data_IF_868827274622
#
_entry.id   IF_868827274622
#
_cell.length_a   1.000
_cell.length_b   1.000
_cell.length_c   1.000
_cell.angle_alpha   90.00
_cell.angle_beta   90.00
_cell.angle_gamma   90.00
#
_symmetry.space_group_name_H-M   'P 1'
#
loop_
_entity.id
_entity.type
_entity.pdbx_description
1 polymer ?
#
# COMPACT_ATOMS: atom_id res chain seq x y z
N UNK A 1 -20.52 24.65 13.50
CA UNK A 1 -19.55 23.26 12.64
C UNK A 1 -20.80 22.26 12.76
N UNK A 2 -21.52 21.54 11.90
CA UNK A 2 -22.19 20.65 12.53
C UNK A 2 -21.54 18.78 13.08
N UNK A 3 -21.77 17.92 13.58
CA UNK A 3 -21.79 17.08 14.71
C UNK A 3 -21.07 15.88 13.94
N UNK A 4 -21.45 15.65 12.95
CA UNK A 4 -21.10 14.63 12.13
C UNK A 4 -19.93 15.40 11.05
N UNK A 5 -19.94 16.52 10.60
CA UNK A 5 -18.63 17.56 10.07
C UNK A 5 -17.77 17.46 10.86
N UNK A 6 -17.71 18.11 11.85
CA UNK A 6 -16.41 17.61 13.05
C UNK A 6 -15.84 16.26 13.04
N UNK A 7 -16.61 15.27 13.10
CA UNK A 7 -16.24 14.09 13.63
C UNK A 7 -15.16 13.64 12.15
N UNK A 8 -16.14 13.77 10.79
CA UNK A 8 -15.69 13.40 9.51
C UNK A 8 -14.09 13.78 9.13
N UNK A 9 -14.22 15.12 9.57
CA UNK A 9 -12.65 16.55 9.65
C UNK A 9 -11.75 16.18 10.40
N UNK A 10 -12.08 15.73 11.86
CA UNK A 10 -11.15 14.64 12.81
C UNK A 10 -10.25 13.62 12.54
N UNK A 11 -11.28 12.53 11.66
CA UNK A 11 -11.03 11.18 11.38
C UNK A 11 -9.83 11.56 10.20
N UNK A 12 -10.60 11.93 9.00
CA UNK A 12 -9.46 12.39 7.79
C UNK A 12 -7.76 13.60 8.35
N UNK A 13 -8.17 14.22 9.18
CA UNK A 13 -6.84 14.74 9.49
C UNK A 13 -6.01 13.80 10.47
N UNK A 14 -6.51 12.78 10.67
CA UNK A 14 -5.34 11.66 11.62
C UNK A 14 -4.21 11.29 10.33
N UNK A 15 -3.10 10.93 10.92
CA UNK A 15 -2.06 10.66 10.08
C UNK A 15 -2.05 9.25 9.64
N UNK A 16 -3.12 8.67 9.96
CA UNK A 16 -3.24 7.28 9.59
C UNK A 16 -4.62 7.17 8.54
N UNK A 17 -4.97 8.23 8.44
CA UNK A 17 -6.43 8.46 7.27
C UNK A 17 -5.77 9.63 6.03
N UNK A 18 -5.11 10.39 6.32
CA UNK A 18 -3.69 10.92 5.45
C UNK A 18 -2.47 11.65 5.99
N UNK A 19 -1.81 11.96 5.17
CA UNK A 19 -0.56 12.39 5.39
C UNK A 19 -0.15 14.20 4.74
N UNK A 20 0.60 14.90 5.74
CA UNK A 20 0.70 16.09 5.67
C UNK A 20 1.70 16.04 3.94
N UNK A 21 1.32 16.89 3.24
CA UNK A 21 2.34 17.15 2.07
C UNK A 21 2.87 18.38 2.69
N UNK A 22 4.77 17.72 2.07
CA UNK A 22 5.72 18.18 2.50
C UNK A 22 6.34 20.10 2.43
N UNK A 23 5.61 20.30 1.14
CA UNK A 23 6.17 21.71 0.45
C UNK A 23 5.29 22.45 1.25
N UNK A 24 6.57 23.74 1.36
CA UNK A 24 6.04 25.41 1.89
C UNK A 24 4.98 26.01 0.81
N UNK A 25 4.56 25.36 -0.51
CA UNK A 25 3.36 25.91 -0.92
C UNK A 25 2.19 25.26 -1.05
N UNK A 26 2.28 23.63 0.02
CA UNK A 26 0.85 22.72 -0.49
C UNK A 26 -0.12 23.16 0.57
N UNK A 27 -0.46 24.49 0.47
CA UNK A 27 -1.72 24.72 1.79
C UNK A 27 -2.93 24.98 0.80
N UNK A 28 -3.83 25.46 0.93
CA UNK A 28 -5.29 25.84 1.01
C UNK A 28 -6.06 27.11 1.79
N UNK A 29 -5.88 27.82 1.17
CA UNK A 29 -6.39 29.08 2.09
C UNK A 29 -8.19 29.02 2.14
N UNK A 30 -8.65 28.80 3.35
CA UNK A 30 -9.81 28.97 4.02
C UNK A 30 -9.58 30.39 4.46
N UNK A 31 -10.96 30.42 4.57
CA UNK A 31 -11.74 32.13 5.05
C UNK A 31 -10.75 32.57 6.19
N UNK A 32 -10.26 31.78 7.16
CA UNK A 32 -10.06 32.10 8.53
C UNK A 32 -8.42 31.86 8.41
N UNK A 33 -7.76 31.08 7.34
CA UNK A 33 -6.05 30.52 7.88
C UNK A 33 -5.79 30.10 6.65
N UNK A 34 -4.57 29.59 6.15
CA UNK A 34 -3.69 28.60 5.14
C UNK A 34 -3.72 27.51 6.08
N UNK A 35 -4.13 27.00 5.61
CA UNK A 35 -4.58 25.11 5.89
C UNK A 35 -3.38 24.39 5.47
N UNK A 36 -2.31 23.41 5.93
CA UNK A 36 -1.44 22.89 5.10
C UNK A 36 -2.08 21.35 4.22
N UNK A 37 -2.26 21.45 3.40
CA UNK A 37 -2.92 20.13 1.86
C UNK A 37 -2.36 19.09 2.76
N UNK A 38 -3.38 17.81 2.94
CA UNK A 38 -3.26 16.62 3.11
C UNK A 38 -3.63 15.73 2.09
N UNK A 39 -2.90 14.20 1.57
CA UNK A 39 -3.51 13.54 1.02
C UNK A 39 -4.06 12.28 1.36
N UNK A 40 -5.02 11.60 1.57
CA UNK A 40 -5.54 10.78 1.99
C UNK A 40 -4.82 9.13 1.76
N UNK A 41 -5.08 8.95 2.80
CA UNK A 41 -4.00 7.38 2.55
C UNK A 41 -3.89 5.88 1.74
N UNK A 42 -6.06 6.16 1.56
CA UNK A 42 -6.81 5.22 1.19
C UNK A 42 -7.67 5.69 0.38
N UNK A 43 -8.37 4.84 -0.57
CA UNK A 43 -10.06 5.04 -1.12
C UNK A 43 -10.94 5.60 0.16
N UNK A 44 -11.92 6.80 -0.30
CA UNK A 44 -12.76 6.98 0.85
C UNK A 44 -13.29 6.22 1.32
N UNK A 45 -14.17 5.10 0.40
CA UNK A 45 -14.74 3.93 0.35
C UNK A 45 -14.14 3.35 1.65
N UNK A 46 -12.78 2.84 1.81
CA UNK A 46 -12.26 2.01 2.35
C UNK A 46 -12.28 3.01 4.16
N UNK A 47 -11.75 4.36 4.06
CA UNK A 47 -12.19 5.50 4.79
C UNK A 47 -13.84 5.22 5.46
N UNK A 48 -14.16 5.63 4.67
CA UNK A 48 -15.57 5.36 4.92
C UNK A 48 -16.08 4.27 6.15
N UNK A 49 -15.35 3.18 5.48
CA UNK A 49 -16.12 1.72 6.25
C UNK A 49 -15.10 2.08 7.98
N UNK A 50 -13.99 2.43 7.57
CA UNK A 50 -12.97 2.32 8.60
C UNK A 50 -13.42 3.42 9.83
N UNK A 51 -14.49 4.95 9.33
CA UNK A 51 -14.52 5.89 9.94
C UNK A 51 -16.40 5.01 10.47
N UNK A 52 -17.13 4.70 9.98
CA UNK A 52 -17.84 3.95 10.56
C UNK A 52 -17.94 2.76 11.83
N UNK A 53 -16.56 2.02 11.48
CA UNK A 53 -16.58 1.31 12.85
C UNK A 53 -15.75 2.46 14.31
N UNK A 54 -15.71 2.97 13.69
CA UNK A 54 -14.55 3.87 14.79
C UNK A 54 -15.62 4.37 15.78
N UNK A 55 -16.84 5.07 14.87
CA UNK A 55 -18.07 5.73 14.82
C UNK A 55 -19.42 4.97 15.33
N UNK A 56 -19.98 4.06 15.58
CA UNK A 56 -20.67 3.22 15.65
C UNK A 56 -22.02 3.83 15.80
N UNK A 57 -21.87 4.81 16.33
CA UNK A 57 -23.23 5.19 17.20
C UNK A 57 -23.52 6.70 15.49
N UNK A 58 -22.58 6.42 14.85
CA UNK A 58 -23.14 8.04 13.49
C UNK A 58 -23.26 7.13 12.64
N UNK A 59 -25.03 7.72 12.52
CA UNK A 59 -25.51 7.25 10.79
C UNK A 59 -25.00 8.25 9.84
N UNK A 60 -24.47 8.13 9.62
CA UNK A 60 -23.75 8.69 7.97
C UNK A 60 -24.09 7.85 6.73
N UNK A 61 -24.28 8.53 5.21
CA UNK A 61 -24.02 7.50 4.18
C UNK A 61 -22.53 8.30 3.93
N UNK A 62 -22.45 7.21 2.59
CA UNK A 62 -20.48 6.83 2.24
C UNK A 62 -20.82 8.58 1.32
N UNK A 63 -21.87 8.75 0.86
CA UNK A 63 -21.77 10.33 0.03
C UNK A 63 -21.81 11.22 0.82
N UNK A 64 -22.74 11.41 1.90
CA UNK A 64 -22.26 12.45 2.84
C UNK A 64 -21.01 12.37 3.72
N UNK A 65 -20.34 11.36 3.78
CA UNK A 65 -19.24 11.72 3.78
C UNK A 65 -18.42 11.95 3.41
N UNK A 66 -18.27 11.08 1.94
CA UNK A 66 -17.16 12.22 0.85
C UNK A 66 -17.74 13.71 0.76
N UNK A 67 -19.10 14.24 1.07
CA UNK A 67 -19.06 15.73 0.60
C UNK A 67 -19.08 16.41 1.96
N UNK A 68 -18.55 16.08 3.29
CA UNK A 68 -18.34 16.66 4.85
C UNK A 68 -16.41 16.68 4.59
N UNK A 69 -15.87 16.54 3.64
CA UNK A 69 -14.45 15.96 3.18
C UNK A 69 -14.12 17.67 3.58
N UNK A 70 -12.64 18.47 4.02
CA UNK A 70 -12.45 19.11 4.31
C UNK A 70 -11.60 19.94 2.75
N UNK A 71 -11.67 20.86 2.10
CA UNK A 71 -10.75 20.89 0.86
C UNK A 71 -9.38 20.93 0.89
N UNK A 72 -9.02 21.44 1.94
CA UNK A 72 -7.32 20.74 2.07
C UNK A 72 -6.93 19.16 2.42
N UNK A 73 -7.56 18.34 2.37
CA UNK A 73 -8.09 17.05 2.18
C UNK A 73 -8.38 16.65 1.12
N UNK A 74 -7.02 16.40 -0.11
CA UNK A 74 -6.66 15.82 -1.09
C UNK A 74 -7.12 14.50 -1.52
N UNK A 75 -7.75 14.18 -2.74
CA UNK A 75 -7.31 12.63 -2.75
C UNK A 75 -6.11 12.51 -3.39
N UNK A 76 -5.62 11.08 -3.10
CA UNK A 76 -4.52 10.53 -3.64
C UNK A 76 -5.06 10.84 -5.24
N UNK A 77 -4.19 11.34 -5.73
CA UNK A 77 -4.62 11.26 -7.82
C UNK A 77 -3.92 10.04 -8.00
N UNK A 78 -2.43 10.00 -6.92
CA UNK A 78 -1.77 9.61 -7.87
C UNK A 78 -1.40 7.90 -7.03
N UNK A 79 -1.85 7.17 -6.14
CA UNK A 79 -1.76 5.22 -6.37
C UNK A 79 -2.99 4.68 -6.74
N UNK A 80 -2.75 4.87 -8.21
CA UNK A 80 -3.20 3.77 -9.05
C UNK A 80 -2.90 2.57 -8.65
N UNK A 81 -2.21 2.14 -7.16
CA UNK A 81 -1.35 0.84 -6.77
C UNK A 81 -2.37 0.57 -5.38
N UNK A 82 -3.49 -0.13 -5.46
CA UNK A 82 -4.17 -0.43 -4.80
C UNK A 82 -3.71 -2.19 -4.25
N UNK A 83 -2.71 -2.10 -4.21
CA UNK A 83 -2.12 -3.58 -4.77
C UNK A 83 -1.00 -3.58 -3.82
N UNK A 84 -0.37 -4.08 -2.67
CA UNK A 84 1.14 -4.31 -2.19
C UNK A 84 2.10 -4.33 -3.73
N UNK A 85 3.43 -3.96 -3.52
CA UNK A 85 4.25 -4.48 -4.50
C UNK A 85 5.15 -5.24 -4.35
N UNK A 86 4.49 -6.24 -3.47
CA UNK A 86 5.25 -7.86 -3.14
C UNK A 86 4.94 -8.77 -4.22
N UNK A 87 5.67 -9.66 -3.74
CA UNK A 87 6.52 -10.74 -4.97
C UNK A 87 4.61 -11.40 -4.81
N UNK A 88 4.21 -11.66 -3.27
CA UNK A 88 3.43 -12.58 -2.51
C UNK A 88 1.81 -11.93 -3.70
N UNK A 89 1.23 -10.63 -3.69
CA UNK A 89 0.30 -10.07 -4.10
C UNK A 89 0.64 -9.81 -5.43
N UNK A 90 1.58 -9.54 -6.37
CA UNK A 90 1.83 -9.18 -7.53
C UNK A 90 2.13 -11.41 -8.18
N UNK A 91 2.15 -12.17 -7.16
CA UNK A 91 2.19 -13.90 -8.27
C UNK A 91 0.43 -14.02 -7.74
N UNK A 92 -0.01 -13.71 -6.66
CA UNK A 92 -1.41 -13.99 -6.75
C UNK A 92 -2.17 -13.41 -7.91
N UNK A 93 -1.95 -12.51 -7.80
CA UNK A 93 -2.23 -11.42 -9.11
C UNK A 93 -2.05 -12.16 -10.54
N UNK A 94 -0.96 -12.45 -10.59
CA UNK A 94 -0.75 -13.52 -12.38
C UNK A 94 -1.54 -14.94 -12.06
N UNK A 95 -2.03 -15.76 -10.57
CA UNK A 95 -2.42 -16.61 -10.66
C UNK A 95 -3.90 -16.52 -10.86
N UNK A 96 -4.58 -15.33 -10.80
CA UNK A 96 -6.07 -15.14 -10.18
C UNK A 96 -6.38 -14.73 -11.90
N UNK A 97 -5.27 -14.25 -12.70
CA UNK A 97 -5.19 -14.18 -13.91
C UNK A 97 -5.57 -15.11 -14.63
N UNK A 98 -4.57 -16.37 -14.13
CA UNK A 98 -4.76 -17.61 -14.68
C UNK A 98 -6.11 -18.48 -14.59
N UNK A 99 -6.27 -18.40 -13.72
CA UNK A 99 -7.92 -18.16 -12.98
C UNK A 99 -9.08 -17.72 -13.61
N UNK A 100 -9.16 -16.91 -13.96
CA UNK A 100 -9.50 -15.96 -15.07
C UNK A 100 -9.98 -16.29 -16.67
N UNK A 101 -8.90 -16.96 -16.89
CA UNK A 101 -8.63 -17.64 -18.12
C UNK A 101 -9.14 -18.95 -18.03
N UNK A 102 -9.30 -19.30 -17.08
CA UNK A 102 -10.17 -20.81 -17.17
C UNK A 102 -11.73 -20.79 -17.19
N UNK A 103 -12.56 -19.46 -17.24
CA UNK A 103 -13.58 -19.01 -17.51
C UNK A 103 -14.24 -18.58 -15.39
N UNK A 104 -13.26 -18.61 -14.87
CA UNK A 104 -13.83 -18.49 -13.25
C UNK A 104 -14.00 -16.98 -13.01
N UNK A 105 -15.21 -16.39 -12.36
CA UNK A 105 -15.26 -15.26 -11.92
C UNK A 105 -14.57 -14.75 -10.89
N UNK A 106 -13.31 -13.94 -11.29
CA UNK A 106 -12.59 -13.85 -9.76
C UNK A 106 -12.32 -12.42 -10.55
N UNK A 107 -12.12 -11.55 -8.75
CA UNK A 107 -11.06 -10.01 -8.65
C UNK A 107 -9.57 -10.46 -9.02
N UNK A 108 -8.97 -9.48 -10.03
CA UNK A 108 -7.23 -9.29 -9.66
C UNK A 108 -6.81 -8.80 -8.87
N UNK A 109 -7.47 -8.27 -7.61
CA UNK A 109 -7.16 -7.69 -6.49
C UNK A 109 -7.08 -8.78 -5.74
N UNK A 110 -5.83 -9.64 -5.30
CA UNK A 110 -5.54 -10.78 -4.47
C UNK A 110 -6.35 -11.04 -2.64
N UNK A 111 -6.63 -9.63 -2.41
CA UNK A 111 -7.03 -9.71 -0.88
C UNK A 111 -8.06 -9.88 -0.71
N UNK A 112 -9.34 -9.78 -1.71
CA UNK A 112 -10.73 -9.89 -2.05
C UNK A 112 -11.10 -10.86 -2.08
N UNK A 113 -9.96 -11.97 -2.50
CA UNK A 113 -10.71 -13.68 -2.99
C UNK A 113 -9.92 -14.22 -2.14
N UNK A 114 -9.27 -13.99 -1.30
CA UNK A 114 -8.89 -14.93 0.15
C UNK A 114 -10.09 -15.80 0.75
N UNK A 115 -11.04 -14.84 1.65
CA UNK A 115 -12.09 -15.43 1.86
C UNK A 115 -13.03 -16.64 0.82
N UNK A 116 -12.45 -16.89 -0.36
CA UNK A 116 -13.37 -17.54 -1.29
C UNK A 116 -12.38 -18.74 -1.98
N UNK A 117 -11.48 -18.93 -0.93
CA UNK A 117 -10.23 -19.70 -1.54
C UNK A 117 -10.91 -21.53 -2.01
N UNK A 118 -11.81 -21.74 -1.22
CA UNK A 118 -12.19 -23.27 -1.38
C UNK A 118 -13.24 -23.21 -2.23
N UNK A 119 -13.72 -22.14 -2.52
CA UNK A 119 -14.77 -21.97 -3.91
C UNK A 119 -14.18 -22.01 -4.94
N UNK A 120 -13.01 -21.56 -5.29
CA UNK A 120 -12.49 -21.46 -6.30
C UNK A 120 -11.94 -22.71 -6.84
N UNK A 121 -10.91 -23.29 -5.71
CA UNK A 121 -10.83 -24.38 -5.66
C UNK A 121 -11.31 -25.45 -6.45
N UNK A 122 -12.77 -25.53 -5.57
CA UNK A 122 -13.69 -26.09 -6.49
C UNK A 122 -14.44 -25.97 -7.76
N UNK A 123 -14.48 -24.41 -8.08
CA UNK A 123 -14.37 -24.12 -9.49
C UNK A 123 -13.50 -24.71 -10.75
N UNK A 124 -12.35 -24.74 -10.40
CA UNK A 124 -11.23 -25.14 -11.16
C UNK A 124 -10.85 -26.73 -11.32
N UNK A 125 -11.48 -27.23 -10.24
CA UNK A 125 -11.43 -28.89 -10.47
C UNK A 125 -12.76 -29.53 -11.64
N UNK A 126 -13.44 -28.24 -11.67
CA UNK A 126 -14.72 -28.72 -12.27
C UNK A 126 -14.25 -28.41 -14.43
N UNK A 127 -13.14 -27.60 -14.16
CA UNK A 127 -13.03 -27.28 -15.44
C UNK A 127 -12.60 -28.22 -16.24
N UNK A 128 -12.53 -28.29 -17.69
CA UNK A 128 -11.83 -29.27 -18.65
C UNK A 128 -10.51 -29.21 -18.99
N UNK A 129 -9.97 -28.04 -18.33
CA UNK A 129 -8.71 -27.73 -18.59
C UNK A 129 -7.16 -28.93 -18.06
N UNK A 130 -6.67 -29.49 -19.28
CA UNK A 130 -5.60 -30.09 -19.03
C UNK A 130 -4.34 -29.47 -18.31
N UNK A 131 -3.77 -28.45 -18.88
CA UNK A 131 -2.97 -27.62 -18.77
C UNK A 131 -3.06 -25.97 -18.24
N UNK A 132 -2.45 -25.36 -17.44
CA UNK A 132 -2.51 -24.32 -17.28
C UNK A 132 -1.35 -23.59 -16.80
N UNK A 133 -1.55 -22.53 -17.72
CA UNK A 133 -0.14 -21.45 -18.41
C UNK A 133 -0.76 -20.07 -17.78
N UNK A 134 0.18 -19.78 -16.20
CA UNK A 134 0.44 -18.77 -15.87
C UNK A 134 1.82 -17.89 -15.54
N UNK A 135 1.93 -16.28 -15.09
CA UNK A 135 3.11 -15.95 -14.99
C UNK A 135 3.49 -15.66 -13.55
N UNK A 136 4.71 -15.84 -13.19
CA UNK A 136 5.00 -15.52 -11.86
C UNK A 136 6.35 -14.82 -11.79
N UNK A 137 6.61 -13.72 -10.61
CA UNK A 137 8.14 -13.55 -10.09
C UNK A 137 8.51 -14.59 -9.75
N UNK A 138 9.93 -15.28 -10.18
CA UNK A 138 10.91 -16.17 -9.68
C UNK A 138 12.23 -15.63 -9.77
N UNK A 139 12.97 -16.32 -8.68
CA UNK A 139 14.35 -16.11 -8.98
C UNK A 139 14.99 -17.13 -10.18
N UNK A 140 15.84 -16.73 -11.24
CA UNK A 140 16.14 -17.01 -12.30
C UNK A 140 17.58 -17.03 -12.14
N UNK A 141 18.68 -17.98 -12.70
CA UNK A 141 20.10 -18.04 -12.97
C UNK A 141 20.02 -17.28 -14.70
N UNK A 142 20.51 -16.21 -14.38
CA UNK A 142 21.11 -15.36 -15.88
C UNK A 142 22.51 -15.44 -15.83
N UNK A 143 23.26 -15.88 -17.11
CA UNK A 143 24.37 -15.48 -17.29
C UNK A 143 24.73 -14.69 -17.90
N UNK A 144 25.56 -13.36 -17.66
CA UNK A 144 26.13 -12.12 -17.96
C UNK A 144 27.35 -11.92 -18.02
N UNK A 145 28.18 -11.49 -19.26
CA UNK A 145 29.55 -12.00 -19.72
C UNK A 145 30.29 -12.97 -18.68
N UNK A 146 30.10 -14.20 -18.52
CA UNK A 146 31.01 -14.86 -18.03
C UNK A 146 30.22 -15.18 -16.64
N UNK A 147 29.65 -14.29 -15.90
CA UNK A 147 29.55 -14.63 -14.86
C UNK A 147 27.79 -14.99 -14.65
N UNK A 148 27.40 -15.56 -13.27
CA UNK A 148 26.00 -16.00 -13.27
C UNK A 148 25.93 -15.00 -12.06
N UNK A 149 24.55 -14.52 -12.11
CA UNK A 149 23.78 -14.01 -11.49
C UNK A 149 22.62 -14.50 -11.04
N UNK A 150 22.10 -14.81 -10.19
CA UNK A 150 20.69 -14.78 -9.47
C UNK A 150 19.88 -13.29 -9.84
N UNK A 151 18.66 -13.24 -10.64
CA UNK A 151 17.79 -12.21 -10.99
C UNK A 151 16.41 -12.76 -10.64
N UNK A 152 15.50 -11.79 -9.98
CA UNK A 152 14.21 -11.86 -10.03
C UNK A 152 13.57 -11.21 -11.84
N UNK A 153 12.93 -12.56 -12.38
CA UNK A 153 12.20 -11.69 -13.15
C UNK A 153 10.65 -12.46 -13.54
N UNK A 154 9.71 -11.82 -14.56
CA UNK A 154 8.41 -12.78 -14.52
C UNK A 154 9.32 -13.68 -15.50
N UNK A 155 8.38 -15.35 -15.16
CA UNK A 155 8.60 -16.24 -16.19
C UNK A 155 7.30 -16.77 -16.24
N UNK A 156 6.94 -17.12 -17.56
CA UNK A 156 5.72 -18.20 -17.89
C UNK A 156 6.03 -19.11 -17.22
N UNK A 157 5.17 -20.31 -17.09
CA UNK A 157 5.25 -21.63 -16.54
C UNK A 157 4.05 -22.36 -17.03
N UNK A 158 3.66 -23.56 -17.36
CA UNK A 158 2.84 -24.29 -17.72
C UNK A 158 2.59 -25.81 -16.94
N UNK A 159 1.86 -25.71 -16.06
CA UNK A 159 1.92 -27.13 -15.62
C UNK A 159 0.32 -27.89 -15.96
N UNK A 160 0.17 -29.00 -15.18
CA UNK A 160 -0.96 -29.57 -14.99
C UNK A 160 -2.26 -28.88 -14.30
N UNK A 161 -3.16 -29.54 -14.15
CA UNK A 161 -4.18 -28.96 -13.72
C UNK A 161 -4.22 -29.10 -11.92
N UNK A 162 -3.44 -30.21 -12.05
CA UNK A 162 -3.47 -30.92 -10.43
C UNK A 162 -2.35 -29.73 -9.67
N UNK A 163 -1.10 -29.74 -10.20
CA UNK A 163 -0.28 -28.99 -10.02
C UNK A 163 -0.44 -27.18 -10.36
N UNK A 164 -1.57 -26.93 -10.99
CA UNK A 164 -1.80 -25.34 -10.68
C UNK A 164 -2.74 -25.47 -9.49
N UNK A 165 -3.39 -26.37 -8.79
CA UNK A 165 -4.33 -26.09 -8.21
C UNK A 165 -3.70 -25.89 -6.78
N UNK A 166 -2.50 -27.01 -6.50
CA UNK A 166 -1.58 -27.19 -5.33
C UNK A 166 -0.55 -25.43 -5.18
N UNK A 167 -0.43 -25.63 -6.40
CA UNK A 167 0.48 -23.85 -6.74
C UNK A 167 -0.79 -22.56 -6.34
N UNK A 168 -1.70 -22.46 -6.43
CA UNK A 168 -2.65 -21.58 -5.82
C UNK A 168 -2.77 -21.84 -4.56
N UNK A 169 -2.89 -22.93 -4.23
CA UNK A 169 -3.33 -23.34 -2.48
C UNK A 169 -2.47 -22.77 -1.55
N UNK A 170 -1.31 -22.95 -2.24
CA UNK A 170 0.18 -22.87 -1.75
C UNK A 170 0.05 -20.98 -2.01
N UNK A 171 -0.14 -20.62 -3.05
CA UNK A 171 0.23 -18.95 -2.58
C UNK A 171 -0.81 -18.42 -1.98
N UNK A 172 -1.89 -18.83 -2.00
CA UNK A 172 -2.81 -18.35 -1.56
C UNK A 172 -3.00 -18.26 0.45
N UNK A 173 -2.41 -19.50 0.82
CA UNK A 173 -2.16 -19.31 2.12
C UNK A 173 -0.73 -18.78 2.71
N UNK A 174 0.61 -18.76 1.81
CA UNK A 174 1.46 -17.55 1.96
C UNK A 174 1.11 -16.56 2.00
N UNK A 175 -0.15 -16.31 0.92
CA UNK A 175 -0.76 -14.51 1.25
C UNK A 175 -1.71 -13.96 2.19
N UNK A 176 -2.26 -15.20 2.95
CA UNK A 176 -3.04 -14.86 3.83
C UNK A 176 -2.53 -14.99 5.65
N UNK A 177 -1.32 -15.63 5.27
CA UNK A 177 -0.10 -15.02 6.42
C UNK A 177 0.27 -13.56 6.42
N UNK A 178 0.57 -13.56 5.14
CA UNK A 178 1.21 -12.10 4.73
C UNK A 178 0.47 -10.93 5.15
N UNK A 179 -1.10 -11.28 4.81
CA UNK A 179 -1.93 -10.02 4.84
C UNK A 179 -2.13 -10.01 6.70
N UNK A 180 -2.45 -10.94 6.87
CA UNK A 180 -2.40 -11.04 9.15
C UNK A 180 -1.42 -10.47 9.70
N UNK A 181 0.00 -10.68 9.25
CA UNK A 181 1.00 -9.91 9.38
C UNK A 181 1.14 -8.39 9.48
N UNK A 182 0.80 -8.17 8.00
CA UNK A 182 0.49 -6.86 7.74
C UNK A 182 -0.69 -6.10 8.32
N UNK A 183 -1.44 -6.60 9.06
CA UNK A 183 -2.58 -6.03 9.81
C UNK A 183 -2.39 -6.07 11.14
N UNK A 184 -1.72 -7.09 11.78
CA UNK A 184 -0.98 -7.07 13.16
C UNK A 184 0.16 -5.76 13.22
N UNK A 185 1.16 -5.86 12.59
CA UNK A 185 2.10 -4.71 12.47
C UNK A 185 1.75 -3.44 12.10
N UNK A 186 0.46 -2.98 11.56
CA UNK A 186 -0.31 -2.07 11.74
C UNK A 186 -1.13 -1.43 13.05
N UNK A 187 -1.63 -2.44 13.51
CA UNK A 187 -2.34 -2.22 14.74
C UNK A 187 -1.58 -2.44 16.31
N UNK A 188 0.11 -3.01 16.07
CA UNK A 188 0.93 -2.61 17.36
C UNK A 188 1.49 -1.35 16.49
N UNK A 189 2.08 -0.82 15.81
CA UNK A 189 2.56 0.00 15.57
C UNK A 189 1.32 1.73 15.96
N UNK A 190 0.34 0.92 15.69
CA UNK A 190 -1.01 1.95 15.92
C UNK A 190 -1.23 2.50 17.78
N UNK A 191 -0.76 1.06 18.28
CA UNK A 191 -0.63 0.90 19.90
C UNK A 191 0.58 1.38 20.38
N UNK A 192 1.30 1.39 19.93
CA UNK A 192 2.97 1.95 20.10
C UNK A 192 2.91 3.56 20.19
N UNK A 193 2.59 4.10 18.66
CA UNK A 193 2.32 5.46 18.76
C UNK A 193 1.53 6.16 19.73
N UNK A 194 0.48 5.29 20.13
CA UNK A 194 -0.37 5.89 21.42
C UNK A 194 0.21 6.12 22.68
N UNK A 195 0.71 5.14 22.79
CA UNK A 195 1.26 4.27 24.00
C UNK A 195 2.80 5.06 24.58
N UNK A 196 3.41 5.68 23.62
CA UNK A 196 4.61 5.87 23.19
C UNK A 196 5.10 6.86 24.96
N UNK A 197 6.20 6.44 25.63
CA UNK A 197 6.70 7.08 26.60
C UNK A 197 7.67 8.33 26.36
N UNK A 198 7.80 9.18 27.36
CA UNK A 198 8.39 10.49 27.22
C UNK A 198 9.61 10.06 26.75
N UNK A 199 10.42 11.16 26.30
CA UNK A 199 11.48 10.69 25.93
C UNK A 199 12.27 9.45 25.37
N UNK A 200 10.97 8.46 24.49
CA UNK A 200 11.31 7.32 23.60
C UNK A 200 10.80 7.85 22.19
N UNK A 201 11.63 7.37 21.59
CA UNK A 201 10.96 7.39 20.03
C UNK A 201 11.02 6.24 19.19
N UNK A 202 10.17 6.66 18.20
CA UNK A 202 9.79 5.02 17.10
C UNK A 202 10.43 5.52 16.04
N UNK A 203 11.39 4.36 15.64
CA UNK A 203 11.84 4.81 14.49
C UNK A 203 11.36 4.04 13.57
N UNK A 204 10.64 4.16 12.58
CA UNK A 204 10.33 3.44 11.29
C UNK A 204 10.59 3.54 9.67
N UNK A 205 11.61 2.58 9.52
CA UNK A 205 12.51 2.47 8.26
C UNK A 205 11.38 1.89 7.33
N UNK A 206 12.00 2.48 5.90
CA UNK A 206 11.08 2.06 4.76
C UNK A 206 12.11 0.98 4.06
N UNK A 207 11.38 0.77 2.35
CA UNK A 207 12.22 -0.12 1.66
C UNK A 207 13.78 1.16 1.42
N UNK A 208 14.91 0.74 0.94
CA UNK A 208 15.59 1.45 0.46
C UNK A 208 15.82 1.80 -0.95
N UNK A 209 15.88 2.89 -1.32
CA UNK A 209 16.15 3.56 -2.60
C UNK A 209 17.55 3.63 -3.71
N UNK A 210 17.85 2.68 -4.48
CA UNK A 210 18.71 3.20 -5.55
C UNK A 210 18.55 4.00 -5.96
N UNK A 211 19.66 5.34 -5.94
CA UNK A 211 19.49 6.93 -6.13
C UNK A 211 21.04 7.13 -7.51
N UNK A 212 20.11 7.24 -8.78
CA UNK A 212 21.60 7.63 -9.34
C UNK A 212 21.76 8.96 -9.06
N UNK A 213 23.24 9.50 -9.13
CA UNK A 213 23.43 10.26 -8.92
C UNK A 213 23.73 11.38 -10.23
N UNK A 214 23.12 12.30 -10.28
CA UNK A 214 22.81 13.06 -11.84
C UNK A 214 23.41 14.15 -11.32
N UNK A 215 24.80 14.33 -12.37
CA UNK A 215 25.09 16.66 -12.36
C UNK A 215 24.31 16.96 -13.04
N UNK A 216 23.76 18.59 -13.29
CA UNK A 216 23.65 19.16 -14.23
C UNK A 216 24.54 19.00 -15.56
N UNK A 217 25.74 19.57 -15.45
CA UNK A 217 26.56 19.54 -16.26
C UNK A 217 27.59 18.54 -16.30
N UNK A 218 27.16 17.07 -17.17
CA UNK A 218 27.24 16.20 -17.41
C UNK A 218 28.38 15.82 -18.84
N UNK A 219 29.52 15.55 -18.80
CA UNK A 219 29.98 14.77 -20.54
C UNK A 219 29.37 13.17 -20.64
N UNK A 220 29.48 13.18 -22.00
CA UNK A 220 28.80 11.93 -22.37
C UNK A 220 29.68 10.96 -21.46
N UNK A 221 31.05 10.80 -21.22
CA UNK A 221 31.72 9.61 -20.31
C UNK A 221 30.81 9.27 -19.08
N UNK A 222 30.18 10.75 -18.03
CA UNK A 222 30.02 10.34 -16.66
C UNK A 222 28.02 10.24 -17.04
N UNK A 223 27.54 10.41 -18.26
CA UNK A 223 26.10 9.78 -18.33
C UNK A 223 26.12 8.44 -18.69
N UNK A 224 27.06 7.96 -18.99
CA UNK A 224 27.02 5.95 -18.96
C UNK A 224 27.72 5.44 -17.71
N UNK A 225 28.26 6.35 -16.87
CA UNK A 225 28.99 5.38 -15.84
C UNK A 225 28.55 6.23 -14.23
N UNK A 226 27.75 6.16 -14.19
CA UNK A 226 26.47 7.37 -13.57
C UNK A 226 27.00 6.62 -11.68
N UNK A 227 27.06 7.29 -10.78
CA UNK A 227 27.68 6.71 -9.54
C UNK A 227 26.04 6.38 -8.75
N UNK A 228 25.71 5.38 -8.57
CA UNK A 228 24.30 5.16 -7.54
C UNK A 228 24.37 4.72 -5.78
N UNK A 229 24.06 5.41 -5.15
CA UNK A 229 23.62 5.82 -3.69
C UNK A 229 22.55 4.58 -3.18
N UNK A 230 22.91 4.31 -2.39
CA UNK A 230 21.16 3.71 -1.50
C UNK A 230 20.73 4.63 -0.68
N UNK A 231 19.58 5.20 -0.67
CA UNK A 231 18.69 5.88 0.16
C UNK A 231 18.04 5.36 1.02
N UNK A 232 18.34 5.21 2.50
CA UNK A 232 17.23 4.68 3.64
C UNK A 232 16.23 5.84 4.26
N UNK A 233 15.03 5.60 3.59
CA UNK A 233 14.40 6.32 4.09
C UNK A 233 14.01 6.27 5.55
N UNK A 234 14.22 6.86 6.80
CA UNK A 234 13.78 6.69 8.21
C UNK A 234 12.55 7.78 8.74
N UNK A 235 11.65 7.25 8.81
CA UNK A 235 10.77 7.91 9.82
C UNK A 235 10.69 8.36 11.73
N UNK A 236 11.03 9.32 11.93
CA UNK A 236 11.55 9.96 13.64
C UNK A 236 9.84 10.11 14.16
N UNK A 237 9.32 9.16 15.03
CA UNK A 237 8.07 9.45 15.54
C UNK A 237 8.54 9.96 17.23
N UNK A 238 8.19 11.21 17.61
CA UNK A 238 8.31 11.41 19.37
C UNK A 238 6.96 12.01 19.83
N UNK A 239 6.97 11.87 20.78
CA UNK A 239 5.90 12.27 21.76
C UNK A 239 6.37 13.66 22.13
N UNK A 240 5.81 14.79 21.05
CA UNK A 240 6.17 16.11 21.43
C UNK A 240 5.52 16.79 23.15
N UNK A 241 5.71 16.83 23.63
CA UNK A 241 5.72 18.15 24.79
C UNK A 241 4.58 19.13 23.89
N UNK A 242 3.26 18.92 24.66
CA UNK A 242 2.25 20.39 24.08
C UNK A 242 3.00 21.24 24.40
N UNK A 243 3.82 21.99 23.51
CA UNK A 243 4.48 22.96 23.67
C UNK A 243 2.90 24.21 23.30
N UNK A 244 2.73 24.45 24.20
CA UNK A 244 1.87 26.61 24.07
C UNK A 244 2.97 26.95 23.65
N UNK A 245 3.31 27.12 22.65
CA UNK A 245 3.96 28.37 21.91
C UNK A 245 3.22 29.49 21.72
N UNK A 246 3.13 30.49 22.34
CA UNK A 246 2.97 31.66 22.88
C UNK A 246 4.27 32.28 21.95
N UNK A 247 4.14 32.82 20.66
CA UNK A 247 5.09 33.50 20.14
C UNK A 247 4.42 35.18 20.21
N UNK A 248 5.08 35.78 21.67
CA UNK A 248 5.30 36.89 22.05
C UNK A 248 6.97 36.51 21.61
N UNK A 249 7.72 37.33 21.30
CA UNK A 249 7.83 39.02 20.89
C UNK A 249 7.98 39.12 19.13
#
# INVERSE_FOLDING_TARGET
MGKHRYNVTRFLQMDENSRVMPGKADYVKTDDKKVQKRIVTDYLSNLYHKFMMVHPTVKLSFTTFTRLRPKNILLTSFIRRDTCLCTKHQNMSFTLKAVKRLGIDVSLNAEKEVEKQEKIIQDMKNTEASDVVFSQWKRVKVEEKGRTKMTMKVVDSTVDKSGFIAHFEKQMNELKDHITRIQTQYAQMKELKKTLPKNHCIVHMDFAENYQCKSVEEIQSAYWNQTSVTIHPVEFTTRLRRMSCYTKV
#
